data_IF_798494133511
#
_entry.id   IF_798494133511
#
_cell.length_a   1.000
_cell.length_b   1.000
_cell.length_c   1.000
_cell.angle_alpha   90.00
_cell.angle_beta   90.00
_cell.angle_gamma   90.00
#
_symmetry.space_group_name_H-M   'P 1'
#
loop_
_entity.id
_entity.type
_entity.pdbx_description
1 polymer ?
#
# COMPACT_ATOMS: atom_id res chain seq x y z
N UNK A 1 -11.25 31.82 56.25
CA UNK A 1 -11.05 30.65 55.38
C UNK A 1 -9.57 30.49 54.54
N UNK A 2 -8.59 30.54 54.91
CA UNK A 2 -7.45 30.46 53.61
C UNK A 2 -7.60 28.86 53.23
N UNK A 3 -7.93 29.28 52.06
CA UNK A 3 -7.69 27.85 51.00
C UNK A 3 -6.23 27.98 50.69
N UNK A 4 -6.19 25.96 51.46
CA UNK A 4 -4.66 25.49 51.40
C UNK A 4 -4.02 25.93 50.17
N UNK A 5 -3.02 26.39 49.75
CA UNK A 5 -2.47 26.54 48.59
C UNK A 5 -2.20 24.82 48.01
N UNK A 6 -1.78 24.27 49.05
CA UNK A 6 -1.13 22.45 49.03
C UNK A 6 -2.40 22.11 48.02
N UNK A 7 -3.85 22.31 48.22
CA UNK A 7 -5.21 21.81 47.76
C UNK A 7 -4.93 22.27 46.35
N UNK A 8 -4.35 23.41 45.82
CA UNK A 8 -4.35 23.61 44.46
C UNK A 8 -3.59 22.95 43.49
N UNK A 9 -2.39 23.10 44.56
CA UNK A 9 -0.72 22.54 43.37
C UNK A 9 -1.04 20.47 43.32
N UNK A 10 -2.49 20.19 44.61
CA UNK A 10 -2.78 18.71 44.62
C UNK A 10 -3.76 18.74 43.05
N UNK A 11 -4.48 19.49 43.05
CA UNK A 11 -5.35 19.61 41.99
C UNK A 11 -5.27 19.66 41.05
N UNK A 12 -4.15 20.69 40.34
CA UNK A 12 -3.00 21.23 39.47
C UNK A 12 -2.62 19.87 38.91
N UNK A 13 -1.68 18.50 39.85
CA UNK A 13 -0.88 17.86 39.55
C UNK A 13 -2.22 16.65 39.13
N UNK A 14 -2.96 16.18 39.65
CA UNK A 14 -4.15 15.51 39.44
C UNK A 14 -4.45 15.85 38.12
N UNK A 15 -5.16 16.94 37.56
CA UNK A 15 -5.59 17.27 36.69
C UNK A 15 -4.29 17.26 35.53
N UNK A 16 -2.82 17.60 35.38
CA UNK A 16 -1.86 16.97 34.89
C UNK A 16 -1.65 15.79 34.64
N UNK A 17 -1.75 14.99 35.46
CA UNK A 17 -1.91 13.27 35.33
C UNK A 17 -2.80 12.32 34.68
N UNK A 18 -4.26 13.47 34.46
CA UNK A 18 -5.46 13.09 34.12
C UNK A 18 -5.32 13.57 32.48
N UNK A 19 -4.33 14.40 32.15
CA UNK A 19 -4.49 14.93 30.67
C UNK A 19 -3.43 14.46 30.30
N UNK A 20 -1.93 13.66 31.02
CA UNK A 20 -1.14 12.90 30.46
C UNK A 20 -1.67 10.87 30.25
N UNK A 21 -2.36 11.26 30.67
CA UNK A 21 -3.18 9.74 30.32
C UNK A 21 -3.73 9.23 29.06
N UNK A 22 -4.02 10.40 28.02
CA UNK A 22 -4.69 10.03 27.17
C UNK A 22 -4.07 10.08 25.84
N UNK A 23 -2.48 10.22 25.91
CA UNK A 23 -2.09 9.57 24.72
C UNK A 23 -2.28 7.88 24.67
N UNK A 24 -3.26 7.57 23.89
CA UNK A 24 -3.36 6.32 23.34
C UNK A 24 -2.68 6.13 22.45
N UNK A 25 -1.43 5.56 22.43
CA UNK A 25 -0.46 5.20 21.25
C UNK A 25 -1.31 4.54 19.95
N UNK A 26 -1.32 4.85 19.33
CA UNK A 26 -1.90 4.09 17.98
C UNK A 26 -1.39 2.72 18.19
N UNK A 27 -1.94 1.41 17.85
CA UNK A 27 -1.39 0.51 17.45
C UNK A 27 -0.18 0.62 16.40
N UNK A 28 0.81 0.05 16.14
CA UNK A 28 1.72 -0.08 15.45
C UNK A 28 1.48 -1.03 13.95
N UNK A 29 1.71 -0.90 13.15
CA UNK A 29 1.70 -2.07 12.02
C UNK A 29 2.32 -3.22 12.75
N UNK A 30 3.56 -2.89 13.11
CA UNK A 30 3.98 -4.00 14.04
C UNK A 30 3.00 -5.07 14.28
N UNK A 31 2.31 -4.81 15.65
CA UNK A 31 1.56 -5.06 16.70
C UNK A 31 0.49 -5.91 15.56
N UNK A 32 -0.54 -5.16 14.71
CA UNK A 32 -1.21 -5.56 13.76
C UNK A 32 -1.05 -6.72 13.19
N UNK A 33 0.10 -6.73 12.53
CA UNK A 33 0.23 -7.81 11.40
C UNK A 33 1.27 -9.19 12.83
N UNK A 34 1.53 -9.20 13.65
CA UNK A 34 2.03 -9.99 14.53
C UNK A 34 1.30 -11.63 14.37
N UNK A 35 2.20 -12.46 14.08
CA UNK A 35 1.57 -13.70 13.95
C UNK A 35 2.20 -14.94 14.73
N UNK A 36 1.62 -16.25 15.17
CA UNK A 36 2.34 -16.92 16.15
C UNK A 36 3.26 -17.70 14.68
N UNK A 37 3.90 -19.13 15.63
CA UNK A 37 4.71 -20.09 14.74
C UNK A 37 4.07 -20.74 13.42
N UNK A 38 2.53 -20.50 14.02
CA UNK A 38 2.13 -21.67 12.76
C UNK A 38 1.51 -20.49 11.67
N UNK A 39 1.39 -19.00 12.23
CA UNK A 39 1.51 -18.00 10.69
C UNK A 39 0.02 -17.48 11.09
N UNK A 40 -0.59 -17.75 12.23
CA UNK A 40 -1.97 -17.08 12.42
C UNK A 40 -1.83 -15.91 13.36
N UNK A 41 -2.63 -14.32 13.15
CA UNK A 41 -2.74 -13.62 13.73
C UNK A 41 -2.92 -13.59 15.13
N UNK A 42 -2.18 -12.88 15.91
CA UNK A 42 -2.05 -13.01 17.77
C UNK A 42 -2.47 -11.47 17.93
N UNK A 43 -2.82 -10.34 17.37
CA UNK A 43 -3.36 -9.35 17.67
C UNK A 43 -4.31 -9.31 18.36
N UNK A 44 -4.80 -8.96 20.02
CA UNK A 44 -5.54 -9.11 21.09
C UNK A 44 -7.22 -8.52 20.40
N UNK A 45 -7.12 -7.93 19.61
CA UNK A 45 -8.14 -7.18 18.71
C UNK A 45 -9.04 -7.76 17.78
N UNK A 46 -8.40 -8.78 17.14
CA UNK A 46 -8.29 -9.68 16.04
C UNK A 46 -9.99 -10.27 16.05
N UNK A 47 -10.12 -10.82 17.51
CA UNK A 47 -11.96 -11.31 17.91
C UNK A 47 -12.63 -10.65 18.54
N UNK A 48 -12.05 -8.75 18.58
CA UNK A 48 -13.10 -8.12 19.66
C UNK A 48 -13.60 -7.04 18.93
N UNK A 49 -14.30 -6.57 18.89
CA UNK A 49 -15.34 -5.35 18.59
C UNK A 49 -14.24 -3.14 18.72
N UNK A 50 -13.29 -4.27 19.15
CA UNK A 50 -12.50 -2.70 19.60
C UNK A 50 -11.58 -2.57 17.91
N UNK A 51 -11.86 -1.19 18.10
CA UNK A 51 -11.06 -0.78 16.58
C UNK A 51 -9.94 -0.12 16.66
N UNK A 52 -8.55 -0.69 16.02
CA UNK A 52 -7.54 -0.38 16.16
C UNK A 52 -7.26 1.24 15.29
N UNK A 53 -6.00 1.60 15.94
CA UNK A 53 -6.03 3.10 15.14
C UNK A 53 -4.38 3.08 14.71
N UNK A 54 -3.46 3.30 13.64
CA UNK A 54 -2.78 2.70 12.69
C UNK A 54 -2.17 4.22 11.91
N UNK A 55 -0.75 4.74 11.46
CA UNK A 55 -0.67 5.65 11.15
C UNK A 55 0.26 5.39 10.15
N UNK A 56 0.12 5.57 8.72
CA UNK A 56 1.18 5.34 7.68
C UNK A 56 1.23 6.36 6.48
N UNK A 57 2.23 5.74 6.15
CA UNK A 57 1.96 6.07 4.44
C UNK A 57 1.15 5.26 3.04
N UNK A 58 0.13 5.79 2.41
CA UNK A 58 -0.33 5.16 1.51
C UNK A 58 0.75 5.11 0.60
N UNK A 59 0.93 3.32 0.07
CA UNK A 59 1.52 3.02 -0.86
C UNK A 59 0.95 2.86 -2.60
N UNK A 60 -0.51 3.19 -2.51
CA UNK A 60 -0.88 2.55 -3.60
C UNK A 60 -2.25 3.57 -4.21
N UNK A 61 -2.09 3.45 -5.44
CA UNK A 61 -3.79 3.88 -6.41
C UNK A 61 -4.53 2.08 -5.94
N UNK A 62 -6.12 2.92 -5.09
CA UNK A 62 -7.01 1.47 -5.54
C UNK A 62 -6.88 0.49 -6.71
N UNK A 63 -7.48 1.84 -7.59
CA UNK A 63 -7.94 1.64 -8.83
C UNK A 63 -6.69 0.88 -9.86
N UNK A 64 -5.40 1.33 -9.37
CA UNK A 64 -4.69 0.14 -10.10
C UNK A 64 -4.34 -1.01 -9.38
N UNK A 65 -5.00 -1.17 -8.12
CA UNK A 65 -4.36 -2.85 -7.68
C UNK A 65 -5.82 -3.53 -7.60
N UNK A 66 -7.57 -3.10 -7.38
CA UNK A 66 -8.64 -3.56 -7.73
C UNK A 66 -9.65 -3.08 -8.24
N UNK A 67 -10.51 -3.88 -9.36
CA UNK A 67 -11.66 -3.26 -10.10
C UNK A 67 -13.01 -2.61 -8.98
N UNK A 68 -12.73 -1.79 -8.95
CA UNK A 68 -13.73 -1.68 -7.37
C UNK A 68 -15.59 -0.82 -8.87
N UNK A 69 -15.45 -1.30 -9.87
CA UNK A 69 -16.63 -1.41 -10.37
C UNK A 69 -17.48 -2.07 -9.92
N UNK A 70 -18.88 -0.80 -9.93
CA UNK A 70 -20.23 -1.72 -8.98
C UNK A 70 -20.81 -2.62 -9.28
N UNK A 71 -20.75 -3.64 -9.14
CA UNK A 71 -21.41 -5.31 -9.32
C UNK A 71 -22.26 -5.80 -8.26
N UNK A 72 -23.64 -5.35 -7.92
CA UNK A 72 -24.53 -6.09 -6.55
C UNK A 72 -24.23 -6.95 -7.15
N UNK A 73 -24.87 -7.36 -8.46
CA UNK A 73 -25.64 -8.39 -8.98
C UNK A 73 -23.91 -10.13 -9.33
N UNK A 74 -22.68 -9.66 -8.88
CA UNK A 74 -22.28 -10.81 -9.29
C UNK A 74 -22.15 -12.01 -8.78
N UNK A 75 -22.03 -13.07 -10.15
CA UNK A 75 -22.82 -14.30 -9.48
C UNK A 75 -21.99 -14.90 -8.48
N UNK A 76 -20.28 -14.57 -8.55
CA UNK A 76 -19.51 -15.10 -7.26
C UNK A 76 -18.51 -14.21 -7.25
N UNK A 77 -17.92 -14.16 -5.97
CA UNK A 77 -16.71 -13.27 -5.54
C UNK A 77 -17.42 -12.20 -4.84
N UNK A 78 -16.33 -10.95 -4.30
CA UNK A 78 -16.78 -9.99 -3.75
C UNK A 78 -18.19 -9.21 -4.52
N UNK A 79 -17.82 -9.22 -5.73
CA UNK A 79 -18.00 -8.11 -6.67
C UNK A 79 -16.81 -7.03 -6.83
N UNK A 80 -17.47 -5.79 -6.89
CA UNK A 80 -16.63 -4.69 -6.49
C UNK A 80 -15.24 -4.71 -5.15
N UNK A 81 -13.98 -4.51 -5.84
CA UNK A 81 -13.08 -4.70 -4.66
C UNK A 81 -11.90 -3.31 -4.55
N UNK A 82 -12.25 -3.04 -3.22
CA UNK A 82 -11.17 -1.65 -3.36
C UNK A 82 -10.28 -2.26 -2.15
N UNK A 83 -8.66 -1.62 -2.59
CA UNK A 83 -7.46 -2.39 -1.39
C UNK A 83 -6.24 -0.84 -1.25
N UNK A 84 -5.97 0.15 -0.27
CA UNK A 84 -5.05 0.72 -0.30
C UNK A 84 -4.00 -0.13 0.65
N UNK A 85 -2.69 -0.02 0.80
CA UNK A 85 -1.67 -0.42 1.73
C UNK A 85 -1.03 1.11 2.59
N UNK A 86 -1.29 1.08 3.75
CA UNK A 86 -0.16 2.04 4.73
C UNK A 86 0.73 1.45 5.01
N UNK A 87 2.05 2.10 5.00
CA UNK A 87 3.37 1.23 5.36
C UNK A 87 3.50 3.17 7.05
N UNK A 88 3.88 1.81 7.99
CA UNK A 88 4.74 2.86 9.39
C UNK A 88 5.84 3.30 9.05
N UNK A 89 5.97 4.02 9.73
CA UNK A 89 7.36 4.93 9.74
C UNK A 89 8.14 4.67 11.12
N UNK A 90 9.57 5.36 10.57
CA UNK A 90 10.18 4.90 12.05
C UNK A 90 10.38 3.42 12.63
N UNK A 91 10.58 3.56 13.16
CA UNK A 91 10.70 1.82 14.15
C UNK A 91 9.42 0.94 13.81
N UNK A 92 8.42 1.78 13.53
CA UNK A 92 7.18 1.03 12.96
C UNK A 92 7.40 0.04 11.79
N UNK A 93 7.82 -0.84 11.53
CA UNK A 93 9.07 -1.42 10.33
C UNK A 93 7.80 -2.59 9.86
N UNK A 94 6.95 -1.91 9.23
CA UNK A 94 5.70 -2.95 8.67
C UNK A 94 4.64 -2.56 7.92
N UNK A 95 3.77 -2.76 7.29
CA UNK A 95 2.60 -2.39 6.17
C UNK A 95 1.22 -2.77 6.34
N UNK A 96 0.09 -2.62 6.42
CA UNK A 96 -1.32 -3.15 6.25
C UNK A 96 -1.54 -2.73 5.78
N UNK A 97 -2.70 -3.82 4.68
CA UNK A 97 -3.69 -3.40 3.89
C UNK A 97 -5.28 -3.22 4.28
N UNK A 98 -5.33 -2.29 4.00
CA UNK A 98 -7.12 -1.47 4.24
C UNK A 98 -7.79 -2.16 3.14
N UNK A 99 -9.11 -3.53 3.33
CA UNK A 99 -9.32 -3.81 2.23
C UNK A 99 -11.15 -3.63 2.83
N UNK A 100 -12.01 -3.58 1.31
CA UNK A 100 -13.30 -3.63 1.14
C UNK A 100 -13.71 -4.37 -0.25
N UNK A 101 -15.15 -4.88 -0.13
CA UNK A 101 -15.84 -5.44 -1.48
C UNK A 101 -17.00 -4.99 -1.36
N UNK A 102 -17.87 -5.85 -2.07
CA UNK A 102 -18.79 -5.25 -2.47
C UNK A 102 -19.71 -6.20 -1.74
N UNK A 103 -19.67 -7.65 -2.64
CA UNK A 103 -20.76 -8.64 -2.31
C UNK A 103 -20.40 -9.88 -1.60
N UNK A 104 -20.00 -9.23 -0.40
CA UNK A 104 -19.71 -10.63 0.84
C UNK A 104 -20.12 -11.36 1.11
N UNK A 105 -21.90 -11.62 0.91
CA UNK A 105 -22.75 -12.41 1.05
C UNK A 105 -22.45 -13.76 -0.12
N UNK A 106 -21.69 -12.86 -1.08
CA UNK A 106 -21.72 -14.32 -2.33
C UNK A 106 -20.02 -15.01 -2.45
N UNK A 107 -19.37 -14.65 -1.10
CA UNK A 107 -17.92 -15.32 -0.66
C UNK A 107 -18.59 -16.16 0.48
N UNK A 108 -18.32 -15.42 2.17
CA UNK A 108 -18.70 -16.22 3.28
C UNK A 108 -18.67 -15.14 4.37
N UNK A 109 -19.29 -13.89 4.02
CA UNK A 109 -19.67 -12.79 5.12
C UNK A 109 -20.77 -12.12 5.00
N UNK A 110 -21.46 -11.52 5.73
CA UNK A 110 -22.98 -10.90 5.93
C UNK A 110 -22.94 -9.46 5.53
N UNK A 111 -23.64 -9.30 3.77
CA UNK A 111 -23.99 -8.02 3.78
C UNK A 111 -23.46 -7.90 2.26
N UNK A 112 -24.23 -7.44 1.29
CA UNK A 112 -23.89 -6.81 0.13
C UNK A 112 -24.35 -4.97 -0.17
N UNK A 113 -23.78 -4.42 -0.86
CA UNK A 113 -23.80 -3.04 -0.82
C UNK A 113 -24.64 -3.36 -1.93
N UNK A 114 -25.33 -2.30 -2.33
CA UNK A 114 -26.30 -1.63 -3.46
C UNK A 114 -24.90 -1.11 -4.37
N UNK A 115 -24.90 -0.60 -5.85
CA UNK A 115 -23.88 -0.27 -6.39
C UNK A 115 -24.61 1.27 -6.01
N UNK A 116 -25.21 1.95 -5.28
CA UNK A 116 -24.81 3.05 -5.10
C UNK A 116 -23.91 3.47 -3.47
N UNK A 117 -24.52 2.64 -2.29
CA UNK A 117 -24.29 2.31 -1.52
C UNK A 117 -22.55 1.99 -1.55
N UNK A 118 -22.12 1.28 -2.60
CA UNK A 118 -20.81 0.98 -3.11
C UNK A 118 -19.68 2.17 -3.19
N UNK A 119 -20.57 3.27 -4.21
CA UNK A 119 -20.32 4.27 -4.66
C UNK A 119 -19.67 5.46 -3.61
N UNK A 120 -20.57 5.31 -2.46
CA UNK A 120 -20.89 6.26 -1.25
C UNK A 120 -19.89 5.84 -0.48
N UNK A 121 -19.78 4.09 -0.09
CA UNK A 121 -18.87 4.15 0.32
C UNK A 121 -17.00 4.32 0.11
N UNK A 122 -17.17 3.76 -1.71
CA UNK A 122 -15.56 4.22 -1.78
C UNK A 122 -15.30 5.85 -1.99
N UNK A 123 -16.36 6.92 -2.14
CA UNK A 123 -16.42 7.70 -2.18
C UNK A 123 -15.82 7.88 -0.31
N UNK A 124 -16.12 7.80 0.37
CA UNK A 124 -16.30 7.77 1.74
C UNK A 124 -15.06 7.46 2.47
N UNK A 125 -14.46 6.44 2.05
CA UNK A 125 -12.96 5.94 2.27
C UNK A 125 -11.63 6.48 1.15
N UNK A 126 -12.36 7.00 0.20
CA UNK A 126 -11.02 7.62 -0.22
C UNK A 126 -11.06 8.93 -0.40
N UNK A 127 -12.03 9.55 0.32
CA UNK A 127 -11.87 11.08 0.89
C UNK A 127 -11.30 11.29 2.64
N UNK A 128 -10.87 12.48 2.68
CA UNK A 128 -10.56 12.93 4.16
C UNK A 128 -12.08 13.68 4.69
N UNK A 129 -12.73 13.14 5.43
CA UNK A 129 -14.00 13.42 6.13
C UNK A 129 -14.39 14.65 6.28
N UNK A 130 -12.91 15.10 6.82
CA UNK A 130 -12.62 16.67 7.34
C UNK A 130 -13.08 17.94 5.88
N UNK A 131 -12.01 17.60 5.12
CA UNK A 131 -11.54 18.62 4.01
C UNK A 131 -12.66 18.10 2.32
N UNK A 132 -12.69 16.61 2.42
CA UNK A 132 -12.99 15.93 0.99
C UNK A 132 -11.76 16.08 0.45
N UNK A 133 -10.48 15.97 0.88
CA UNK A 133 -9.24 15.87 -0.25
C UNK A 133 -9.17 14.08 -0.20
N UNK A 134 -8.80 14.13 -1.71
CA UNK A 134 -8.71 12.64 -2.21
C UNK A 134 -7.44 11.99 -2.28
N UNK A 135 -7.66 11.04 -1.08
CA UNK A 135 -6.26 10.27 -0.90
C UNK A 135 -5.79 9.73 -2.02
N UNK A 136 -4.01 9.87 -1.89
CA UNK A 136 -3.07 9.68 -2.78
C UNK A 136 -1.90 8.43 -2.65
N UNK A 137 -1.17 7.78 -3.15
CA UNK A 137 0.25 7.51 -2.69
C UNK A 137 0.68 8.54 -2.18
N UNK A 138 1.72 7.90 -1.02
CA UNK A 138 2.21 9.05 -0.26
C UNK A 138 1.91 10.26 0.69
N UNK A 139 0.52 9.87 0.89
CA UNK A 139 -0.21 10.93 2.14
C UNK A 139 0.12 10.00 3.29
N UNK A 140 0.28 10.72 3.98
CA UNK A 140 0.33 10.55 5.44
C UNK A 140 -1.40 10.70 6.16
N UNK A 141 -1.56 9.35 6.06
CA UNK A 141 -3.32 9.30 6.94
C UNK A 141 -3.26 8.50 8.46
N UNK A 142 -3.74 8.34 8.82
CA UNK A 142 -4.67 7.67 10.18
C UNK A 142 -5.40 7.11 9.76
N UNK A 143 -5.94 5.77 9.85
CA UNK A 143 -6.23 4.30 10.03
C UNK A 143 -6.93 4.57 10.98
N UNK A 144 -8.53 4.20 11.79
CA UNK A 144 -9.35 3.38 12.69
C UNK A 144 -10.22 2.35 12.00
N UNK A 145 -9.95 1.17 12.20
CA UNK A 145 -10.84 0.13 11.60
C UNK A 145 -10.74 -1.22 12.69
N UNK A 146 -11.66 -1.87 12.82
CA UNK A 146 -11.34 -3.27 12.53
C UNK A 146 -10.64 -4.77 12.20
N UNK A 147 -9.69 -5.10 13.21
CA UNK A 147 -8.92 -6.09 12.30
C UNK A 147 -9.91 -7.19 11.86
N UNK A 148 -9.42 -8.09 10.60
CA UNK A 148 -9.31 -9.40 10.26
C UNK A 148 -8.02 -10.00 9.64
N UNK A 149 -7.98 -11.45 10.31
CA UNK A 149 -7.00 -12.18 9.74
C UNK A 149 -7.30 -12.58 8.50
N UNK A 150 -6.46 -13.02 7.50
CA UNK A 150 -6.76 -13.65 6.43
C UNK A 150 -5.38 -14.48 5.90
N UNK A 151 -5.01 -15.66 5.95
CA UNK A 151 -4.46 -16.38 4.94
C UNK A 151 -2.53 -15.71 5.44
N UNK A 152 -2.17 -15.37 6.68
CA UNK A 152 -0.81 -14.86 6.80
C UNK A 152 -0.69 -13.56 7.09
N UNK A 153 -1.41 -12.75 6.47
CA UNK A 153 -2.05 -11.47 7.62
C UNK A 153 -3.30 -10.86 7.75
N UNK A 154 -3.10 -9.83 8.93
CA UNK A 154 -4.31 -9.20 9.07
C UNK A 154 -4.26 -7.98 8.41
N UNK A 155 -5.78 -7.66 8.17
CA UNK A 155 -6.34 -6.43 7.19
C UNK A 155 -6.79 -5.49 8.23
N UNK A 156 -7.39 -4.67 7.90
CA UNK A 156 -8.13 -3.44 8.65
C UNK A 156 -9.37 -3.51 7.78
N UNK A 157 -10.31 -3.78 7.77
CA UNK A 157 -11.71 -3.67 7.29
C UNK A 157 -13.05 -4.14 8.08
N UNK A 158 -13.88 -3.77 7.35
CA UNK A 158 -15.61 -3.40 7.64
C UNK A 158 -15.74 -4.73 8.77
N UNK A 159 -15.23 -6.21 8.48
CA UNK A 159 -15.39 -7.69 8.68
C UNK A 159 -16.30 -8.64 8.18
N UNK A 160 -16.37 -7.46 6.68
CA UNK A 160 -17.28 -7.69 5.43
C UNK A 160 -18.94 -8.08 5.78
N UNK A 161 -18.82 -7.41 6.26
CA UNK A 161 -20.51 -6.60 6.91
C UNK A 161 -20.69 -5.64 6.62
N UNK A 162 -22.01 -4.88 6.37
CA UNK A 162 -22.53 -3.73 5.82
C UNK A 162 -23.10 -2.62 7.33
N UNK A 163 -23.26 -3.13 8.44
CA UNK A 163 -23.18 -2.56 9.37
C UNK A 163 -22.31 -1.40 9.73
N UNK A 164 -23.21 0.21 9.82
CA UNK A 164 -22.35 1.20 9.90
C UNK A 164 -21.68 0.94 11.00
N UNK A 165 -21.85 0.34 11.73
CA UNK A 165 -20.95 0.13 13.45
C UNK A 165 -19.40 -0.44 13.44
N UNK A 166 -19.28 -0.61 11.72
CA UNK A 166 -18.16 -1.49 11.39
C UNK A 166 -16.75 -1.13 10.55
N UNK A 167 -17.71 0.78 10.30
CA UNK A 167 -16.82 1.16 9.42
C UNK A 167 -15.70 2.04 9.93
N UNK A 168 -14.40 1.87 9.24
CA UNK A 168 -13.22 2.70 9.27
C UNK A 168 -13.47 4.08 8.70
N UNK A 169 -12.18 4.60 9.22
CA UNK A 169 -12.15 5.95 9.06
C UNK A 169 -10.89 6.12 8.92
N UNK A 170 -10.35 6.63 7.74
CA UNK A 170 -9.16 7.39 7.15
C UNK A 170 -9.20 8.54 7.28
N UNK A 171 -7.96 9.73 8.04
CA UNK A 171 -8.20 10.74 8.26
C UNK A 171 -6.67 11.20 7.71
N UNK A 172 -6.93 12.38 6.86
CA UNK A 172 -5.50 12.39 6.21
C UNK A 172 -4.86 13.70 7.97
N UNK A 173 -3.15 13.05 7.95
CA UNK A 173 -2.55 13.35 8.48
C UNK A 173 -1.65 14.13 8.28
N UNK A 174 -1.15 14.06 6.69
CA UNK A 174 -0.36 15.09 6.09
C UNK A 174 -0.42 14.87 4.47
N UNK A 175 -0.59 15.43 3.63
CA UNK A 175 -0.82 15.47 2.45
C UNK A 175 0.53 15.48 1.04
N UNK A 176 0.76 14.86 0.81
CA UNK A 176 2.17 15.22 0.13
C UNK A 176 3.53 14.68 0.65
N UNK A 177 3.32 13.71 1.54
CA UNK A 177 4.71 13.38 2.58
C UNK A 177 5.78 12.71 1.97
N UNK A 178 4.93 11.62 0.39
CA UNK A 178 6.15 11.47 -0.14
C UNK A 178 6.13 9.59 -0.09
N UNK A 179 6.54 8.86 -1.49
CA UNK A 179 6.51 7.30 -1.00
C UNK A 179 7.71 7.24 0.14
N UNK A 180 7.74 6.08 0.80
CA UNK A 180 8.85 5.45 1.81
C UNK A 180 9.90 5.84 0.68
N UNK A 181 11.23 5.63 0.72
CA UNK A 181 12.34 4.90 -0.09
C UNK A 181 12.10 3.36 -0.04
N UNK A 182 12.30 3.12 -1.50
CA UNK A 182 12.17 1.33 -1.64
C UNK A 182 12.81 0.19 -0.63
N UNK A 183 13.21 -0.48 0.30
CA UNK A 183 13.58 -0.96 1.10
C UNK A 183 14.40 -2.13 -0.09
N UNK A 184 15.75 -2.06 -0.41
CA UNK A 184 16.65 -2.74 -0.98
C UNK A 184 16.99 -4.57 -0.48
N UNK A 185 16.12 -5.26 -1.11
CA UNK A 185 16.45 -6.58 -0.26
C UNK A 185 16.98 -7.39 -1.64
N UNK A 186 17.12 -8.70 -1.35
CA UNK A 186 17.66 -9.76 -2.19
C UNK A 186 16.50 -10.97 -1.99
N UNK A 187 16.99 -12.32 -2.94
CA UNK A 187 15.67 -13.38 -2.98
C UNK A 187 16.36 -14.12 -1.84
N UNK A 188 17.55 -13.66 -0.70
CA UNK A 188 18.39 -14.69 0.22
C UNK A 188 17.91 -14.14 1.37
N UNK A 189 17.37 -12.62 1.23
CA UNK A 189 16.79 -12.46 2.77
C UNK A 189 15.22 -12.75 3.07
N UNK A 190 14.84 -13.38 2.02
CA UNK A 190 12.72 -14.18 1.89
C UNK A 190 13.17 -15.13 1.48
N UNK A 191 14.11 -16.09 0.75
CA UNK A 191 13.80 -17.37 0.38
C UNK A 191 15.62 -18.51 0.81
N UNK A 192 15.16 -19.16 1.11
CA UNK A 192 16.15 -20.01 2.12
C UNK A 192 16.99 -20.86 0.80
N UNK A 193 18.34 -21.85 0.90
CA UNK A 193 18.90 -22.39 0.36
C UNK A 193 18.49 -23.50 -0.49
N UNK A 194 17.21 -23.57 -0.45
CA UNK A 194 16.44 -24.63 -1.26
C UNK A 194 15.19 -23.72 -2.17
N UNK A 195 15.02 -22.77 -2.50
CA UNK A 195 14.42 -21.84 -3.18
C UNK A 195 12.62 -21.74 -1.94
N UNK A 196 12.99 -21.84 -0.40
CA UNK A 196 11.44 -22.00 0.20
C UNK A 196 11.24 -20.22 0.73
N UNK A 197 9.87 -19.99 1.19
CA UNK A 197 10.01 -18.85 1.71
C UNK A 197 10.62 -19.00 3.48
N UNK A 198 10.99 -18.11 3.66
CA UNK A 198 11.63 -17.67 4.86
C UNK A 198 10.60 -17.15 6.24
N UNK A 199 9.86 -18.37 7.08
CA UNK A 199 8.85 -17.82 7.52
C UNK A 199 9.30 -17.29 8.61
N UNK A 200 9.33 -16.39 9.55
CA UNK A 200 9.85 -15.67 10.92
C UNK A 200 8.73 -15.12 11.41
N UNK A 201 8.25 -15.76 12.52
CA UNK A 201 7.23 -15.30 13.51
C UNK A 201 7.32 -14.25 14.35
N UNK A 202 9.06 -14.18 14.35
CA UNK A 202 9.23 -12.51 14.94
C UNK A 202 9.48 -11.56 14.67
N UNK A 203 9.33 -11.42 13.18
CA UNK A 203 9.58 -10.14 12.50
C UNK A 203 10.51 -10.09 12.68
N UNK A 204 11.76 -10.47 12.49
CA UNK A 204 13.18 -9.95 12.50
C UNK A 204 13.82 -9.97 11.00
N UNK A 205 13.08 -11.45 10.58
CA UNK A 205 13.73 -11.53 9.16
C UNK A 205 12.98 -12.00 8.56
N UNK A 206 13.44 -12.67 7.35
CA UNK A 206 12.33 -13.47 6.72
C UNK A 206 11.11 -12.50 5.89
N UNK A 207 10.27 -13.72 5.00
CA UNK A 207 8.88 -12.50 4.41
C UNK A 207 8.44 -11.52 5.03
N UNK A 208 8.06 -12.35 6.81
CA UNK A 208 7.26 -11.43 7.70
C UNK A 208 7.62 -10.25 8.06
N UNK A 209 9.20 -10.01 7.84
CA UNK A 209 9.75 -8.66 8.48
C UNK A 209 9.05 -7.59 7.10
N UNK A 210 9.30 -7.51 5.54
CA UNK A 210 8.75 -7.30 4.73
C UNK A 210 7.19 -6.92 4.50
N UNK A 211 6.73 -7.16 5.15
CA UNK A 211 4.97 -7.77 4.89
C UNK A 211 4.05 -6.46 4.83
N UNK A 212 3.83 -5.85 3.49
CA UNK A 212 2.84 -4.68 3.55
C UNK A 212 3.94 -3.28 3.26
N UNK A 213 4.75 -3.34 3.06
CA UNK A 213 6.42 -2.49 2.78
C UNK A 213 6.65 -2.53 1.26
N UNK A 214 7.15 -1.14 0.84
CA UNK A 214 7.55 -0.81 -0.31
C UNK A 214 9.19 -1.30 -0.22
N UNK A 215 9.38 -2.36 -1.66
CA UNK A 215 10.65 -3.04 -1.55
C UNK A 215 10.68 -2.81 -3.13
N UNK A 216 12.53 -2.88 -3.12
CA UNK A 216 13.04 -3.08 -3.97
C UNK A 216 14.12 -4.28 -4.37
N UNK A 217 13.80 -5.23 -5.57
CA UNK A 217 14.53 -6.04 -6.16
C UNK A 217 15.64 -5.79 -7.33
N UNK A 218 16.88 -5.83 -7.02
CA UNK A 218 17.67 -5.02 -8.29
C UNK A 218 18.08 -6.57 -9.18
N UNK A 219 18.18 -6.48 -10.47
CA UNK A 219 19.05 -6.91 -11.42
C UNK A 219 18.31 -8.46 -11.66
N UNK A 220 16.86 -8.69 -11.51
CA UNK A 220 15.99 -9.70 -11.81
C UNK A 220 16.07 -9.71 -13.43
N UNK A 221 14.80 -10.97 -14.02
CA UNK A 221 14.60 -11.22 -15.01
C UNK A 221 13.29 -12.08 -15.06
N UNK A 222 12.60 -11.71 -15.45
CA UNK A 222 10.86 -13.14 -15.73
C UNK A 222 11.70 -13.64 -15.80
N UNK A 223 11.25 -15.13 -15.50
CA UNK A 223 11.10 -16.43 -15.89
C UNK A 223 10.26 -17.15 -17.22
N UNK A 224 9.18 -16.34 -17.12
CA UNK A 224 8.24 -16.29 -17.97
C UNK A 224 7.14 -15.23 -18.57
N UNK A 225 7.98 -14.60 -19.22
CA UNK A 225 6.91 -13.07 -19.48
C UNK A 225 5.90 -13.25 -20.96
N UNK A 226 5.26 -14.22 -20.68
CA UNK A 226 4.11 -14.16 -21.93
C UNK A 226 2.74 -13.88 -21.15
N UNK A 227 2.92 -14.69 -19.46
CA UNK A 227 1.53 -14.04 -19.29
C UNK A 227 1.27 -12.50 -18.91
N UNK A 228 1.99 -11.70 -19.37
CA UNK A 228 2.31 -10.21 -19.04
C UNK A 228 0.91 -9.24 -19.35
N UNK A 229 0.12 -8.75 -18.70
CA UNK A 229 -1.20 -7.69 -18.68
C UNK A 229 -1.99 -7.65 -17.26
N UNK A 230 -2.57 -7.26 -17.68
CA UNK A 230 -3.44 -6.81 -16.49
C UNK A 230 -3.52 -7.94 -15.46
N UNK A 231 -3.58 -7.53 -13.48
CA UNK A 231 -3.67 -8.85 -13.04
C UNK A 231 -2.37 -9.97 -13.23
N UNK A 232 -1.55 -9.58 -13.95
CA UNK A 232 -0.93 -11.14 -14.72
C UNK A 232 -0.43 -11.67 -12.74
N UNK A 233 -0.52 -12.84 -12.74
CA UNK A 233 0.83 -13.59 -11.64
C UNK A 233 2.23 -14.00 -12.68
N UNK A 234 2.98 -13.29 -11.84
CA UNK A 234 4.51 -13.86 -13.01
C UNK A 234 5.52 -14.17 -11.77
N UNK A 235 6.90 -14.70 -12.54
CA UNK A 235 7.21 -14.72 -11.76
C UNK A 235 9.07 -14.65 -12.10
N UNK A 236 10.00 -13.87 -11.09
CA UNK A 236 11.40 -12.83 -11.30
C UNK A 236 12.33 -14.03 -10.94
N UNK A 237 13.68 -14.10 -11.41
CA UNK A 237 14.61 -14.73 -10.82
C UNK A 237 16.05 -14.30 -10.85
N UNK A 238 16.47 -14.04 -10.18
CA UNK A 238 18.27 -13.57 -9.97
C UNK A 238 19.30 -14.57 -10.40
N UNK A 239 18.73 -15.58 -11.06
CA UNK A 239 19.54 -16.56 -11.91
C UNK A 239 20.16 -17.86 -11.05
N UNK A 240 19.60 -17.78 -9.80
CA UNK A 240 19.75 -18.94 -8.67
C UNK A 240 18.11 -19.45 -7.82
N UNK A 241 17.17 -18.65 -7.44
CA UNK A 241 16.01 -18.29 -6.91
C UNK A 241 14.70 -18.16 -7.95
N UNK A 242 13.80 -17.97 -7.24
CA UNK A 242 12.65 -17.39 -7.59
C UNK A 242 11.54 -16.54 -6.71
N UNK A 243 11.18 -15.65 -7.32
CA UNK A 243 9.86 -15.17 -6.29
C UNK A 243 8.69 -14.71 -7.59
N UNK A 244 7.69 -14.85 -6.89
CA UNK A 244 5.99 -14.58 -7.20
C UNK A 244 6.49 -12.76 -7.33
N UNK A 245 5.81 -12.61 -8.97
CA UNK A 245 5.27 -10.99 -8.76
C UNK A 245 4.00 -10.76 -9.10
N UNK A 246 3.13 -10.04 -8.85
CA UNK A 246 1.52 -9.99 -9.08
C UNK A 246 1.89 -8.54 -10.02
N UNK A 247 1.07 -8.68 -11.22
CA UNK A 247 0.77 -7.48 -11.76
C UNK A 247 -0.80 -6.63 -11.23
N UNK A 248 -0.91 -5.45 -10.90
CA UNK A 248 -1.93 -4.59 -10.69
C UNK A 248 -3.18 -4.84 -11.89
N UNK A 249 -3.76 -3.71 -12.29
CA UNK A 249 -4.39 -3.25 -13.03
C UNK A 249 -4.27 -2.18 -13.65
N UNK A 250 -3.59 -1.52 -13.21
CA UNK A 250 -2.60 -0.11 -14.05
C UNK A 250 -2.77 0.01 -15.57
N UNK A 251 -2.48 0.73 -16.16
CA UNK A 251 -2.71 0.77 -17.21
C UNK A 251 -1.23 0.48 -18.47
N UNK A 252 -0.22 0.74 -17.58
CA UNK A 252 1.23 0.59 -18.13
C UNK A 252 1.01 -1.02 -18.07
N UNK A 253 0.29 -2.27 -17.97
CA UNK A 253 0.39 -3.38 -18.12
C UNK A 253 -0.74 -3.70 -19.80
N UNK A 254 -0.53 -3.75 -20.47
CA UNK A 254 -1.03 -4.22 -21.88
C UNK A 254 -0.47 -4.91 -22.28
N UNK A 255 -1.27 -5.85 -23.14
CA UNK A 255 -0.81 -7.22 -23.87
C UNK A 255 0.40 -5.96 -25.48
N UNK A 256 1.59 -7.35 -25.13
CA UNK A 256 2.52 -6.18 -25.85
C UNK A 256 3.30 -4.64 -25.19
N UNK A 257 2.99 -4.22 -24.12
CA UNK A 257 3.67 -3.56 -23.41
C UNK A 257 5.19 -3.77 -22.61
N UNK A 258 5.33 -5.17 -22.45
CA UNK A 258 6.35 -5.25 -22.04
C UNK A 258 7.57 -5.30 -22.87
N UNK A 259 8.27 -4.13 -22.40
CA UNK A 259 9.75 -4.37 -23.24
C UNK A 259 11.00 -3.87 -21.96
N UNK A 260 11.00 -4.95 -20.95
CA UNK A 260 11.67 -5.54 -19.87
C UNK A 260 12.23 -6.70 -20.73
N UNK A 261 13.46 -6.31 -21.57
CA UNK A 261 14.42 -7.44 -22.48
C UNK A 261 15.74 -7.81 -21.76
N UNK A 262 16.18 -6.82 -20.54
CA UNK A 262 17.80 -7.05 -20.35
C UNK A 262 17.18 -7.43 -18.81
N UNK A 263 18.07 -8.15 -18.10
CA UNK A 263 18.13 -7.51 -16.37
C UNK A 263 17.78 -6.32 -16.11
N UNK A 264 16.22 -6.49 -15.08
CA UNK A 264 15.77 -5.07 -14.50
C UNK A 264 15.58 -5.00 -13.04
N UNK A 265 15.46 -3.90 -12.11
CA UNK A 265 14.52 -3.64 -11.28
C UNK A 265 13.36 -3.90 -10.96
N UNK A 266 12.70 -4.60 -9.78
CA UNK A 266 11.71 -4.35 -9.48
C UNK A 266 11.22 -3.45 -8.42
N UNK A 267 10.09 -2.42 -8.41
CA UNK A 267 9.86 -1.67 -7.22
C UNK A 267 8.26 -2.51 -6.89
N UNK A 268 7.69 -2.28 -5.72
CA UNK A 268 6.65 -2.86 -5.04
C UNK A 268 6.12 -3.60 -4.05
N UNK A 269 5.24 -3.52 -3.69
CA UNK A 269 4.78 -3.77 -2.28
C UNK A 269 4.88 -5.12 -1.95
N UNK A 270 5.72 -5.56 -1.00
CA UNK A 270 5.94 -7.09 -0.55
C UNK A 270 4.76 -7.58 0.08
N UNK A 271 3.67 -8.50 -0.37
CA UNK A 271 2.26 -8.81 0.51
C UNK A 271 2.59 -10.29 0.20
N UNK A 272 1.27 -10.97 1.23
CA UNK A 272 0.98 -12.53 1.20
C UNK A 272 -0.33 -12.56 0.95
N UNK A 273 -0.76 -13.21 0.08
CA UNK A 273 -2.35 -13.60 -0.07
C UNK A 273 -2.31 -15.29 0.02
N UNK A 274 -3.42 -16.08 1.03
CA UNK A 274 -4.24 -17.22 0.77
C UNK A 274 -3.58 -18.61 1.70
N UNK A 275 -2.24 -17.72 2.16
CA UNK A 275 -1.74 -18.77 3.31
C UNK A 275 -0.94 -18.62 4.30
N UNK A 276 -0.78 -19.84 5.22
CA UNK A 276 -0.16 -18.94 6.99
C UNK A 276 0.87 -18.79 6.47
N UNK A 277 2.45 -19.17 6.02
CA UNK A 277 3.58 -19.11 5.51
C UNK A 277 4.65 -19.38 4.65
N UNK A 278 3.36 -19.00 3.55
CA UNK A 278 3.45 -18.93 2.11
C UNK A 278 2.99 -18.05 1.35
N UNK A 279 2.77 -18.06 -0.10
CA UNK A 279 2.31 -17.41 -0.90
C UNK A 279 2.71 -15.95 -0.61
N UNK A 280 4.20 -15.56 -0.61
CA UNK A 280 4.58 -14.19 -0.10
C UNK A 280 4.80 -13.77 -1.87
N UNK A 281 4.47 -12.29 -2.47
CA UNK A 281 4.68 -12.14 -3.66
C UNK A 281 4.69 -10.32 -3.74
N UNK A 282 5.72 -9.87 -4.27
CA UNK A 282 5.54 -8.45 -4.59
C UNK A 282 4.42 -7.81 -5.33
N UNK A 283 3.86 -6.69 -5.51
CA UNK A 283 2.53 -6.59 -5.91
C UNK A 283 2.93 -4.87 -6.99
N UNK A 284 3.49 -4.72 -8.06
CA UNK A 284 3.41 -4.04 -8.98
C UNK A 284 2.36 -3.69 -9.63
N UNK A 285 1.71 -2.12 -9.12
CA UNK A 285 0.59 -2.16 -9.78
C UNK A 285 0.40 -0.75 -10.74
N UNK A 286 1.52 -0.83 -11.61
CA UNK A 286 1.50 0.14 -12.35
C UNK A 286 2.69 0.08 -13.58
N UNK A 287 3.39 0.27 -14.68
CA UNK A 287 4.32 0.13 -15.24
C UNK A 287 4.21 1.55 -16.26
N UNK A 288 5.52 1.74 -16.26
CA UNK A 288 5.89 3.49 -16.83
C UNK A 288 6.56 3.12 -18.36
N UNK A 289 6.46 1.78 -18.73
CA UNK A 289 7.34 1.78 -20.11
C UNK A 289 8.52 1.91 -20.43
N UNK A 290 9.67 2.27 -19.27
CA UNK A 290 11.09 2.61 -19.22
C UNK A 290 12.36 1.66 -19.56
N UNK A 291 11.56 0.60 -19.09
CA UNK A 291 12.59 -1.01 -20.19
C UNK A 291 13.48 -1.26 -18.97
N UNK A 292 12.86 -0.48 -17.80
CA UNK A 292 14.82 -0.70 -16.85
C UNK A 292 14.07 -1.26 -15.49
N UNK A 293 13.02 -0.72 -15.15
CA UNK A 293 12.64 -1.00 -13.29
C UNK A 293 11.51 -1.00 -13.63
N UNK A 294 10.81 -2.48 -13.21
CA UNK A 294 9.45 -2.86 -13.32
C UNK A 294 8.38 -2.17 -12.25
N UNK A 295 8.12 -0.92 -12.45
CA UNK A 295 7.74 0.11 -11.49
C UNK A 295 6.93 1.68 -12.11
N UNK A 296 5.98 1.90 -11.55
CA UNK A 296 5.37 3.28 -12.33
C UNK A 296 6.87 4.75 -11.68
N UNK A 297 7.42 5.00 -12.50
CA UNK A 297 8.17 6.31 -11.51
C UNK A 297 7.48 7.85 -12.03
N UNK A 298 6.47 7.53 -12.40
CA UNK A 298 5.95 8.54 -13.04
C UNK A 298 4.50 8.90 -12.81
N UNK A 299 4.15 8.68 -11.51
CA UNK A 299 3.12 8.82 -10.82
C UNK A 299 3.48 10.84 -10.05
N UNK A 300 2.85 11.35 -11.56
CA UNK A 300 2.22 12.66 -10.90
C UNK A 300 1.40 12.86 -10.03
N UNK A 301 1.95 13.25 -8.95
CA UNK A 301 1.00 13.29 -7.52
C UNK A 301 0.12 14.66 -7.03
N UNK A 302 0.65 15.44 -8.44
CA UNK A 302 -0.41 16.93 -8.72
C UNK A 302 -0.07 17.31 -9.96
N UNK A 303 -0.92 17.48 -11.09
CA UNK A 303 -0.71 18.02 -12.22
C UNK A 303 -0.76 19.63 -11.63
N UNK A 304 -0.04 19.61 -10.47
CA UNK A 304 0.58 21.25 -10.20
C UNK A 304 1.16 22.33 -11.35
N UNK A 305 0.44 23.35 -11.90
CA UNK A 305 0.64 24.19 -13.12
C UNK A 305 2.28 24.17 -12.58
N UNK A 306 3.22 23.92 -13.75
CA UNK A 306 4.76 23.79 -13.30
C UNK A 306 5.66 23.02 -12.85
N UNK A 307 5.17 21.78 -12.48
CA UNK A 307 5.78 20.50 -11.87
C UNK A 307 5.85 20.01 -12.67
N UNK A 308 6.94 19.49 -12.78
CA UNK A 308 7.52 19.21 -14.91
C UNK A 308 8.51 17.83 -13.92
N UNK A 309 9.09 17.72 -13.05
CA UNK A 309 9.75 16.55 -12.32
C UNK A 309 8.86 15.06 -11.83
N UNK A 310 8.01 15.59 -11.58
CA UNK A 310 6.87 14.83 -10.47
C UNK A 310 7.25 14.37 -9.15
N UNK A 311 8.09 15.07 -9.11
CA UNK A 311 8.46 15.32 -6.94
C UNK A 311 7.12 15.98 -6.17
N UNK A 312 6.24 16.60 -6.80
CA UNK A 312 5.30 17.02 -5.81
C UNK A 312 6.07 18.29 -5.24
N UNK A 313 6.65 18.96 -6.02
CA UNK A 313 7.05 20.29 -5.31
C UNK A 313 6.94 20.98 -6.47
N UNK A 314 7.02 22.66 -6.49
CA UNK A 314 7.41 23.50 -7.73
C UNK A 314 8.67 24.20 -7.58
N UNK A 315 9.45 23.73 -7.84
CA UNK A 315 11.16 24.32 -7.92
C UNK A 315 12.10 24.50 -8.36
N UNK A 316 13.28 24.85 -8.25
CA UNK A 316 14.50 24.63 -9.37
C UNK A 316 14.72 23.76 -10.37
N UNK A 317 14.28 22.29 -9.66
CA UNK A 317 14.23 21.32 -10.37
C UNK A 317 13.79 20.95 -11.86
N UNK A 318 12.32 21.52 -11.42
CA UNK A 318 11.42 21.54 -12.76
C UNK A 318 11.91 22.46 -13.54
N UNK A 319 12.24 23.56 -12.82
CA UNK A 319 13.05 24.95 -14.11
C UNK A 319 13.99 24.35 -14.58
N UNK A 320 15.03 23.29 -14.61
CA UNK A 320 15.61 22.39 -14.76
C UNK A 320 15.38 21.22 -15.74
N UNK A 321 14.37 20.85 -15.22
CA UNK A 321 13.33 19.70 -16.12
C UNK A 321 13.13 20.39 -17.64
N UNK A 322 12.48 21.59 -17.28
CA UNK A 322 12.31 22.28 -18.63
C UNK A 322 13.11 22.60 -19.06
N UNK A 323 13.89 23.25 -18.60
CA UNK A 323 15.33 23.84 -20.12
C UNK A 323 15.85 22.68 -20.56
N UNK A 324 16.16 21.58 -20.16
CA UNK A 324 16.84 19.93 -20.65
C UNK A 324 15.78 19.63 -21.45
N UNK A 325 14.46 19.55 -21.20
CA UNK A 325 13.71 18.86 -22.29
C UNK A 325 13.81 20.39 -23.34
N UNK A 326 13.50 21.51 -23.31
CA UNK A 326 13.03 22.69 -24.30
C UNK A 326 14.50 22.39 -25.26
N UNK A 327 15.25 22.20 -24.74
CA UNK A 327 17.00 22.04 -25.52
C UNK A 327 17.01 21.10 -26.10
N UNK A 328 16.80 19.94 -25.88
CA UNK A 328 16.33 18.61 -26.58
C UNK A 328 15.69 18.75 -27.60
N UNK A 329 14.51 19.63 -27.64
CA UNK A 329 13.91 20.21 -29.11
C UNK A 329 13.74 21.07 -29.57
N UNK A 330 15.11 21.61 -29.31
CA UNK A 330 15.59 23.01 -30.46
C UNK A 330 15.86 22.37 -31.95
N UNK A 331 15.84 22.79 -32.81
CA UNK A 331 15.37 22.55 -34.32
C UNK A 331 17.15 23.00 -34.53
N UNK A 332 18.06 22.46 -34.23
CA UNK A 332 19.56 22.73 -35.18
C UNK A 332 20.15 22.58 -34.04
N UNK A 333 20.20 21.75 -33.31
CA UNK A 333 20.85 21.03 -32.27
C UNK A 333 21.73 19.59 -32.51
N UNK A 334 20.49 18.72 -33.72
CA UNK A 334 20.92 17.19 -34.50
C UNK A 334 20.86 16.20 -33.62
N UNK A 335 19.61 16.99 -32.62
CA UNK A 335 19.01 15.33 -31.51
C UNK A 335 18.00 14.97 -32.22
N UNK A 336 16.87 16.01 -32.83
CA UNK A 336 15.63 15.53 -33.40
C UNK A 336 16.13 14.97 -34.96
N UNK A 337 16.30 14.32 -35.67
CA UNK A 337 16.75 13.50 -37.12
C UNK A 337 16.87 12.32 -36.82
N UNK A 338 15.67 11.40 -37.04
CA UNK A 338 16.32 10.32 -38.07
C UNK A 338 15.86 8.79 -37.11
N UNK A 339 15.01 7.91 -37.45
CA UNK A 339 14.38 7.64 -38.75
C UNK A 339 12.88 7.33 -39.08
N UNK A 340 12.65 7.84 -40.07
CA UNK A 340 11.68 7.22 -41.00
C UNK A 340 11.97 6.21 -42.02
N UNK A 341 12.10 5.17 -42.33
CA UNK A 341 11.05 4.50 -43.11
C UNK A 341 10.73 2.67 -42.40
#
# INVERSE_FOLDING_TARGET
MKSSNVAKVVFCLLVLLLVLSSFAYGDTHQDVQAVDEDGYGTHPDLQTNNKVTVEGIILNRPDFMLDATPNENAPYGPGASWQIYIQGEGDDHAGTAIWMGQCYDNVWGSGTYTNQEWLDEIYRVSHDPCTGYEFSPGDRVRVKGLLKFYGGKTNINERHNTDPANDLTIELVEPGTGLPQPEVITLDDVKDGNDNFIFDPSRFTGCEYYQGRLVKLNNVSFVDANPWGPDAEMEISDGQKTFPVKLGIGWGFRPGSNNLTEPFDVVGIFDQEGGLKDNYRIWVLNYDGNGRVLTDRGYARYNLPGEINKDGKVDMFDFAWLADNWLECVPGSGACGGGGN
#
